data_IF_439573733418
#
_entry.id   IF_439573733418
#
_cell.length_a   1.000
_cell.length_b   1.000
_cell.length_c   1.000
_cell.angle_alpha   90.00
_cell.angle_beta   90.00
_cell.angle_gamma   90.00
#
_symmetry.space_group_name_H-M   'P 1'
#
loop_
_entity.id
_entity.type
_entity.pdbx_description
1 polymer ?
#
# COMPACT_ATOMS: atom_id res chain seq x y z
N UNK A 1 17.83 -24.55 -2.81
CA UNK A 1 17.27 -23.36 -3.47
C UNK A 1 17.40 -22.33 -3.45
N UNK A 2 18.32 -21.97 -4.04
CA UNK A 2 19.11 -20.25 -3.75
C UNK A 2 18.10 -18.97 -3.84
N UNK A 3 16.85 -18.56 -2.78
CA UNK A 3 16.40 -17.73 -2.76
C UNK A 3 17.49 -16.65 -3.02
N UNK A 4 16.96 -15.90 -4.47
CA UNK A 4 18.16 -14.80 -4.90
C UNK A 4 18.57 -13.59 -3.39
N UNK A 5 19.92 -13.87 -3.63
CA UNK A 5 19.88 -13.03 -2.66
C UNK A 5 19.99 -11.58 -2.91
N UNK A 6 18.85 -10.89 -2.76
CA UNK A 6 17.96 -9.40 -3.05
C UNK A 6 18.61 -8.37 -2.04
N UNK A 7 19.66 -8.59 -1.42
CA UNK A 7 19.95 -7.46 -0.17
C UNK A 7 20.66 -6.35 -0.75
N UNK A 8 21.66 -6.51 -2.29
CA UNK A 8 22.16 -5.32 -2.92
C UNK A 8 21.10 -5.01 -4.12
N UNK A 9 19.65 -5.33 -3.62
CA UNK A 9 18.60 -5.09 -5.17
C UNK A 9 17.16 -4.19 -4.19
N UNK A 10 16.62 -3.65 -5.49
CA UNK A 10 15.70 -2.39 -4.99
C UNK A 10 14.54 -3.04 -5.71
N UNK A 11 13.63 -3.16 -5.06
CA UNK A 11 12.12 -3.28 -6.50
C UNK A 11 11.74 -1.90 -7.19
N UNK A 12 11.12 -2.08 -7.76
CA UNK A 12 11.00 -1.04 -8.74
C UNK A 12 9.23 -1.42 -9.27
N UNK A 13 8.59 -0.55 -9.42
CA UNK A 13 6.83 -0.81 -9.50
C UNK A 13 6.60 0.04 -11.17
N UNK A 14 6.05 -0.21 -12.07
CA UNK A 14 5.75 0.63 -13.12
C UNK A 14 4.20 0.35 -13.55
N UNK A 15 3.82 0.95 -14.00
CA UNK A 15 2.22 1.38 -14.18
C UNK A 15 2.21 0.32 -15.89
N UNK A 16 0.97 -0.05 -16.34
CA UNK A 16 1.01 -0.25 -18.06
C UNK A 16 1.67 0.50 -19.30
N UNK A 17 1.99 1.80 -18.26
CA UNK A 17 2.20 2.82 -19.50
C UNK A 17 3.95 3.01 -19.34
N UNK A 18 4.71 2.17 -18.18
CA UNK A 18 5.95 1.98 -18.35
C UNK A 18 6.83 2.60 -17.26
N UNK A 19 5.59 3.95 -17.06
CA UNK A 19 5.82 5.15 -16.02
C UNK A 19 6.49 4.30 -14.61
N UNK A 20 7.72 4.80 -14.03
CA UNK A 20 8.04 4.40 -12.57
C UNK A 20 6.87 4.99 -11.61
N UNK A 21 6.30 4.25 -10.75
CA UNK A 21 5.01 4.77 -9.76
C UNK A 21 5.30 4.13 -8.42
N UNK A 22 6.43 3.37 -8.43
CA UNK A 22 7.00 2.92 -6.80
C UNK A 22 8.81 2.69 -7.07
N UNK A 23 9.22 3.19 -5.80
CA UNK A 23 10.88 2.80 -6.13
C UNK A 23 10.80 2.44 -4.14
N UNK A 24 11.26 0.87 -3.85
CA UNK A 24 11.95 0.37 -2.87
C UNK A 24 12.85 0.61 -2.18
N UNK A 25 12.67 0.48 -0.51
CA UNK A 25 14.09 0.38 0.23
C UNK A 25 14.58 -0.80 -0.58
N UNK A 26 16.09 -0.50 -0.55
CA UNK A 26 17.07 -1.82 -0.75
C UNK A 26 16.90 -2.44 0.24
N UNK A 27 17.36 -4.19 -0.71
CA UNK A 27 16.80 -5.50 0.39
C UNK A 27 15.49 -5.72 0.87
N UNK A 28 14.59 -4.95 1.02
CA UNK A 28 13.54 -5.22 1.76
C UNK A 28 12.37 -6.19 0.87
N UNK A 29 12.62 -6.70 -0.68
CA UNK A 29 12.05 -6.56 -1.56
C UNK A 29 10.78 -6.01 -1.75
N UNK A 30 10.37 -5.02 -1.23
CA UNK A 30 8.95 -4.57 -1.37
C UNK A 30 9.25 -2.91 -1.56
N UNK A 31 8.20 -2.72 -2.26
CA UNK A 31 8.26 -1.14 -2.75
C UNK A 31 6.27 -0.95 -2.72
N UNK A 32 5.72 0.38 -1.90
CA UNK A 32 4.61 0.74 -1.90
C UNK A 32 4.04 1.49 -3.00
N UNK A 33 3.21 1.58 -3.73
CA UNK A 33 2.44 2.22 -4.80
C UNK A 33 1.56 3.08 -3.74
N UNK A 34 0.94 3.99 -3.71
CA UNK A 34 0.25 5.26 -3.25
C UNK A 34 -0.45 5.87 -3.87
N UNK A 35 -1.48 7.30 -3.32
CA UNK A 35 -2.41 7.86 -4.60
C UNK A 35 -3.37 6.96 -5.00
N UNK A 36 -3.59 5.68 -4.45
CA UNK A 36 -4.66 4.70 -4.90
C UNK A 36 -5.97 5.23 -4.62
N UNK A 37 -7.27 5.59 -5.00
CA UNK A 37 -8.49 5.82 -4.23
C UNK A 37 -9.06 4.48 -3.31
N UNK A 38 -9.66 4.41 -2.11
CA UNK A 38 -10.02 3.32 -1.55
C UNK A 38 -10.97 2.65 -2.62
N UNK A 39 -11.73 1.50 -2.47
CA UNK A 39 -11.99 0.44 -3.56
C UNK A 39 -11.73 0.37 -4.75
N UNK A 40 -10.62 1.37 -5.11
CA UNK A 40 -9.58 0.41 -6.76
C UNK A 40 -9.98 -0.67 -6.53
N UNK A 41 -10.19 -1.53 -7.67
CA UNK A 41 -9.95 -2.38 -8.17
C UNK A 41 -8.55 -2.49 -9.24
N UNK A 42 -6.97 -3.13 -8.99
CA UNK A 42 -6.55 -3.30 -9.79
C UNK A 42 -6.44 -5.00 -10.14
N UNK A 43 -6.44 -5.01 -11.49
CA UNK A 43 -6.22 -5.96 -12.59
C UNK A 43 -4.84 -6.02 -12.17
N UNK A 44 -4.95 -7.88 -12.86
CA UNK A 44 -3.60 -8.75 -12.99
C UNK A 44 -2.75 -8.29 -13.84
N UNK A 45 -1.41 -7.53 -13.81
CA UNK A 45 -0.51 -6.94 -14.70
C UNK A 45 -0.61 -5.46 -15.35
N UNK A 46 -1.55 -4.84 -14.10
CA UNK A 46 -2.09 -3.80 -14.14
C UNK A 46 -0.46 -3.28 -14.16
N UNK A 47 0.16 -3.65 -13.18
CA UNK A 47 1.56 -2.81 -12.49
C UNK A 47 2.59 -4.27 -12.66
N UNK A 48 3.50 -4.35 -13.46
CA UNK A 48 4.76 -4.37 -13.27
C UNK A 48 6.05 -4.19 -12.52
N UNK A 49 6.44 -5.55 -11.87
CA UNK A 49 7.80 -5.54 -11.01
C UNK A 49 9.17 -5.49 -11.83
N UNK A 50 10.12 -5.38 -11.25
CA UNK A 50 11.42 -5.25 -11.25
C UNK A 50 12.90 -5.37 -10.57
N UNK A 51 13.53 -5.72 -10.18
CA UNK A 51 14.48 -5.42 -9.36
C UNK A 51 15.26 -5.07 -10.06
N UNK A 52 16.27 -3.84 -9.64
CA UNK A 52 17.40 -2.73 -9.63
C UNK A 52 18.29 -3.26 -9.19
N UNK A 53 19.65 -3.70 -9.73
CA UNK A 53 20.57 -3.76 -8.95
C UNK A 53 21.60 -2.30 -8.73
N UNK A 54 21.88 -2.18 -7.45
CA UNK A 54 22.07 -1.09 -6.77
C UNK A 54 23.75 -0.73 -7.05
N UNK A 55 24.80 -1.72 -7.35
CA UNK A 55 25.59 -1.53 -8.12
C UNK A 55 26.49 -1.55 -9.39
N UNK A 56 25.35 -1.91 -10.60
CA UNK A 56 24.94 -1.69 -12.13
C UNK A 56 23.90 -0.64 -11.95
N UNK A 57 23.37 -0.48 -11.48
CA UNK A 57 22.17 0.01 -11.78
C UNK A 57 21.47 -0.74 -13.05
N UNK A 58 21.38 -1.84 -13.14
CA UNK A 58 20.54 -2.69 -14.15
C UNK A 58 18.78 -3.54 -13.93
N UNK A 59 18.15 -3.17 -14.44
CA UNK A 59 17.00 -4.19 -13.99
C UNK A 59 17.01 -5.61 -14.80
N UNK A 60 16.38 -6.05 -14.25
CA UNK A 60 15.56 -7.79 -14.36
C UNK A 60 14.63 -7.13 -15.54
N UNK A 61 14.43 -8.71 -15.80
CA UNK A 61 13.24 -9.18 -16.30
C UNK A 61 12.28 -8.45 -15.82
N UNK A 62 11.01 -7.71 -15.90
CA UNK A 62 9.36 -7.26 -15.29
C UNK A 62 8.74 -8.28 -15.14
N UNK A 63 7.78 -8.53 -14.39
CA UNK A 63 7.03 -9.80 -14.33
C UNK A 63 5.99 -8.93 -13.97
N UNK A 64 4.14 -9.14 -13.84
CA UNK A 64 3.10 -9.22 -13.68
C UNK A 64 2.67 -9.00 -12.17
N UNK A 65 2.30 -7.91 -11.64
CA UNK A 65 1.97 -7.81 -10.22
C UNK A 65 0.53 -8.61 -10.22
N UNK A 66 0.10 -9.00 -9.05
CA UNK A 66 -1.37 -9.67 -9.20
C UNK A 66 -2.05 -8.88 -8.61
N UNK A 67 -3.52 -8.99 -9.20
CA UNK A 67 -4.09 -7.76 -9.02
C UNK A 67 -4.58 -7.95 -7.32
N UNK A 68 -4.99 -6.57 -6.92
CA UNK A 68 -5.85 -5.86 -5.59
C UNK A 68 -6.44 -5.16 -5.47
N UNK A 69 -7.31 -5.25 -4.74
CA UNK A 69 -8.54 -4.21 -4.30
C UNK A 69 -7.93 -2.93 -3.28
N UNK A 70 -7.99 -2.19 -3.39
CA UNK A 70 -7.53 -1.29 -2.37
C UNK A 70 -8.75 -1.40 -1.24
N UNK A 71 -7.90 -1.22 0.20
CA UNK A 71 -8.73 -1.17 0.92
C UNK A 71 -9.98 -0.20 1.48
N UNK A 72 -10.78 -0.14 1.32
CA UNK A 72 -11.72 1.09 1.87
C UNK A 72 -12.05 1.19 3.41
N UNK A 73 -11.61 2.28 3.89
CA UNK A 73 -11.38 2.65 5.29
C UNK A 73 -13.12 2.51 5.83
N UNK A 74 -12.92 1.39 6.63
CA UNK A 74 -14.01 1.38 7.54
C UNK A 74 -14.06 2.76 8.33
N UNK A 75 -15.42 3.08 8.42
CA UNK A 75 -15.55 4.73 9.69
C UNK A 75 -14.95 4.11 10.87
N UNK A 76 -14.95 4.87 11.25
CA UNK A 76 -14.75 4.45 13.23
C UNK A 76 -16.17 4.18 13.49
N UNK A 77 -16.14 2.73 14.75
CA UNK A 77 -17.62 2.96 15.16
C UNK A 77 -17.98 4.30 16.50
N UNK A 78 -19.50 4.06 16.29
CA UNK A 78 -20.30 5.38 17.06
C UNK A 78 -18.93 4.73 18.54
N UNK A 79 -18.84 5.94 19.46
CA UNK A 79 -18.50 6.03 20.44
C UNK A 79 -20.06 6.06 21.29
N UNK A 80 -19.93 5.39 22.53
CA UNK A 80 -20.42 4.87 23.50
C UNK A 80 -21.05 6.46 24.02
N UNK A 81 -22.06 6.73 24.09
CA UNK A 81 -22.76 8.23 24.86
C UNK A 81 -23.28 7.89 26.37
N UNK A 82 -22.89 8.35 26.81
CA UNK A 82 -23.32 8.60 28.44
C UNK A 82 -24.30 10.31 28.27
N UNK A 83 -25.30 10.11 29.00
CA UNK A 83 -26.24 11.07 29.66
C UNK A 83 -25.94 10.85 30.93
N UNK A 84 -26.08 12.55 31.09
CA UNK A 84 -26.26 12.44 33.04
C UNK A 84 -27.53 13.70 32.79
N UNK A 85 -28.52 13.19 33.46
CA UNK A 85 -29.43 14.02 33.29
C UNK A 85 -29.14 15.37 35.04
N UNK A 86 -29.27 16.42 34.30
CA UNK A 86 -29.59 17.76 35.30
C UNK A 86 -30.55 18.61 35.51
N UNK A 87 -31.13 19.44 36.49
CA UNK A 87 -31.96 20.10 36.78
C UNK A 87 -32.66 20.88 35.51
N UNK A 88 -31.78 21.25 34.41
CA UNK A 88 -32.24 22.11 33.31
C UNK A 88 -31.88 21.13 32.23
N UNK A 89 -32.03 19.77 32.06
CA UNK A 89 -31.54 19.10 30.47
C UNK A 89 -30.82 17.69 30.97
N UNK A 90 -29.63 17.74 30.47
CA UNK A 90 -28.90 16.37 30.18
C UNK A 90 -27.80 16.91 29.81
N UNK A 91 -26.58 16.19 30.56
CA UNK A 91 -24.81 16.75 29.87
C UNK A 91 -25.09 15.65 29.08
N UNK A 92 -24.23 15.54 28.13
CA UNK A 92 -23.83 14.16 26.79
C UNK A 92 -22.33 14.14 26.68
N UNK A 93 -21.64 13.20 27.05
CA UNK A 93 -20.34 12.99 26.93
C UNK A 93 -20.27 11.61 26.54
N UNK A 94 -18.68 12.14 25.36
CA UNK A 94 -18.11 10.43 24.25
C UNK A 94 -17.16 10.41 25.11
N UNK A 95 -16.76 8.90 25.17
CA UNK A 95 -15.24 8.82 25.60
C UNK A 95 -14.14 8.70 24.25
#
# INVERSE_FOLDING_TARGET
MNMSDRTNETMIIYDKTSAKVAEGEKGTKKAKITGLAPGTVVADGEYQNTFKDATTGQESGKSDVKGFTVKTPVPDAPVNESSDATNDGATISAE
#
